data_IF_918105458780
#
_entry.id   IF_918105458780
#
_cell.length_a   1.000
_cell.length_b   1.000
_cell.length_c   1.000
_cell.angle_alpha   90.00
_cell.angle_beta   90.00
_cell.angle_gamma   90.00
#
_symmetry.space_group_name_H-M   'P 1'
#
loop_
_entity.id
_entity.type
_entity.pdbx_description
1 polymer ?
#
# COMPACT_ATOMS: atom_id res chain seq x y z
N UNK A 1 -6.96 19.06 17.89
CA UNK A 1 -7.81 19.25 17.08
C UNK A 1 -8.62 21.03 16.92
N UNK A 2 -8.65 21.08 18.64
CA UNK A 2 -9.32 22.38 18.64
C UNK A 2 -8.40 23.50 19.30
N UNK A 3 -7.16 23.16 19.61
CA UNK A 3 -6.07 23.87 20.39
C UNK A 3 -5.80 24.41 19.48
N UNK A 4 -5.20 23.92 18.32
CA UNK A 4 -4.64 24.64 16.77
C UNK A 4 -5.29 25.24 16.02
N UNK A 5 -5.34 26.82 16.27
CA UNK A 5 -6.26 27.71 15.68
C UNK A 5 -6.16 27.37 13.79
N UNK A 6 -5.24 26.90 12.76
CA UNK A 6 -5.05 26.90 12.01
C UNK A 6 -5.90 25.45 11.66
N UNK A 7 -5.86 24.33 12.30
CA UNK A 7 -6.73 22.64 12.36
C UNK A 7 -8.29 23.11 12.40
N UNK A 8 -8.43 24.42 13.51
CA UNK A 8 -9.89 24.70 13.79
C UNK A 8 -10.18 25.27 13.01
N UNK A 9 -9.49 26.18 12.22
CA UNK A 9 -10.21 27.07 10.91
C UNK A 9 -10.41 25.79 9.80
N UNK A 10 -9.18 25.20 9.60
CA UNK A 10 -9.55 24.33 8.49
C UNK A 10 -10.73 23.25 8.60
N UNK A 11 -10.94 22.88 9.56
CA UNK A 11 -12.12 22.28 10.14
C UNK A 11 -13.39 22.80 10.05
N UNK A 12 -13.42 23.85 10.21
CA UNK A 12 -14.46 24.68 10.23
C UNK A 12 -15.50 24.62 11.72
N UNK A 13 -14.19 24.20 12.64
CA UNK A 13 -14.84 23.87 14.21
C UNK A 13 -14.96 25.26 14.72
N UNK A 14 -15.99 25.85 15.43
CA UNK A 14 -16.02 27.00 16.43
C UNK A 14 -15.97 26.58 18.02
N UNK A 15 -15.61 27.72 18.75
CA UNK A 15 -15.95 27.96 20.09
C UNK A 15 -16.90 27.65 20.69
N UNK A 16 -17.96 28.58 19.58
CA UNK A 16 -19.40 28.66 20.60
C UNK A 16 -20.01 27.11 20.21
N UNK A 17 -19.94 26.35 19.59
CA UNK A 17 -20.35 24.88 19.28
C UNK A 17 -19.69 23.59 19.81
N UNK A 18 -20.42 22.66 20.08
CA UNK A 18 -19.75 21.34 20.50
C UNK A 18 -18.92 21.04 19.60
N UNK A 19 -17.69 20.80 20.19
CA UNK A 19 -16.02 20.52 19.86
C UNK A 19 -16.27 18.79 19.72
N UNK A 20 -15.93 18.07 18.69
CA UNK A 20 -15.71 16.74 18.45
C UNK A 20 -14.96 16.01 19.44
N UNK A 21 -15.06 15.53 20.51
CA UNK A 21 -14.41 15.01 21.47
C UNK A 21 -13.64 13.44 21.00
N UNK A 22 -13.02 12.83 21.79
CA UNK A 22 -12.95 11.16 21.41
C UNK A 22 -13.87 10.60 20.82
N UNK A 23 -15.58 10.87 21.67
CA UNK A 23 -16.26 10.06 21.47
C UNK A 23 -16.61 9.90 20.19
N UNK A 24 -17.37 11.41 20.11
CA UNK A 24 -17.31 11.92 19.09
C UNK A 24 -16.80 11.38 17.61
N UNK A 25 -15.16 11.43 17.44
CA UNK A 25 -14.02 11.06 16.44
C UNK A 25 -14.53 8.92 16.42
N UNK A 26 -14.49 8.82 17.60
CA UNK A 26 -15.08 7.51 17.87
C UNK A 26 -16.53 6.57 17.06
N UNK A 27 -17.51 7.36 17.56
CA UNK A 27 -18.40 7.14 16.88
C UNK A 27 -18.69 7.77 15.20
N UNK A 28 -18.13 8.64 14.58
CA UNK A 28 -17.90 8.75 13.34
C UNK A 28 -17.19 7.94 12.89
N UNK A 29 -16.18 7.24 13.56
CA UNK A 29 -15.26 6.20 12.65
C UNK A 29 -16.24 4.84 12.68
N UNK A 30 -16.88 4.79 13.35
CA UNK A 30 -17.97 3.34 13.28
C UNK A 30 -18.80 3.56 12.61
N UNK A 31 -19.09 4.52 12.76
CA UNK A 31 -20.05 4.64 11.26
C UNK A 31 -19.76 5.00 9.54
N UNK A 32 -18.76 5.41 9.40
CA UNK A 32 -17.78 4.85 8.43
C UNK A 32 -17.64 3.57 7.88
N UNK A 33 -17.02 2.84 9.73
CA UNK A 33 -16.93 1.31 9.27
C UNK A 33 -18.31 0.68 8.53
N UNK A 34 -19.47 1.27 9.32
CA UNK A 34 -20.94 0.13 9.45
C UNK A 34 -21.41 0.64 8.50
N UNK A 35 -21.28 1.94 7.30
CA UNK A 35 -21.49 1.79 6.33
C UNK A 35 -19.91 1.46 4.73
N UNK A 36 -18.85 1.14 5.23
CA UNK A 36 -17.97 0.64 4.28
C UNK A 36 -17.21 1.94 3.82
N UNK A 37 -17.36 2.87 4.09
CA UNK A 37 -17.39 4.61 3.78
C UNK A 37 -15.62 4.22 3.20
N UNK A 38 -14.69 4.12 3.85
CA UNK A 38 -12.84 4.52 3.80
C UNK A 38 -12.77 3.67 2.34
N UNK A 39 -13.39 2.58 2.17
CA UNK A 39 -12.88 2.12 1.03
C UNK A 39 -13.51 2.58 -0.17
N UNK A 40 -15.12 3.29 -0.32
CA UNK A 40 -15.91 4.53 -1.09
C UNK A 40 -15.42 5.91 -1.19
N UNK A 41 -14.35 5.97 -0.24
CA UNK A 41 -13.89 7.24 -0.20
C UNK A 41 -12.35 7.31 -1.50
N UNK A 42 -11.87 6.26 -0.95
CA UNK A 42 -10.22 5.61 -1.97
C UNK A 42 -10.82 5.74 -3.41
N UNK A 43 -11.99 4.74 -3.73
CA UNK A 43 -11.99 4.69 -5.18
C UNK A 43 -12.54 5.76 -5.79
N UNK A 44 -13.47 6.87 -5.52
CA UNK A 44 -13.43 8.11 -6.33
C UNK A 44 -12.10 9.09 -6.18
N UNK A 45 -11.29 9.11 -5.40
CA UNK A 45 -10.03 9.87 -5.14
C UNK A 45 -9.49 9.67 -6.67
N UNK A 46 -9.17 8.00 -6.40
CA UNK A 46 -8.10 7.42 -8.05
C UNK A 46 -8.97 7.81 -9.20
N UNK A 47 -10.49 7.64 -9.51
CA UNK A 47 -11.09 7.79 -9.99
C UNK A 47 -10.66 9.44 -10.69
N UNK A 48 -11.16 10.12 -9.95
CA UNK A 48 -10.76 11.57 -10.13
C UNK A 48 -9.91 12.01 -10.00
N UNK A 49 -8.47 11.12 -9.70
CA UNK A 49 -7.45 11.64 -9.99
C UNK A 49 -6.17 11.26 -11.67
N UNK A 50 -7.38 10.05 -12.18
CA UNK A 50 -6.90 9.64 -13.43
C UNK A 50 -7.86 10.47 -14.39
N UNK A 51 -9.09 10.70 -13.84
CA UNK A 51 -9.75 11.95 -15.52
C UNK A 51 -8.65 13.28 -14.89
N UNK A 52 -7.80 13.51 -13.84
CA UNK A 52 -7.55 14.85 -13.73
C UNK A 52 -5.92 14.56 -14.51
N UNK A 53 -5.68 12.98 -15.10
CA UNK A 53 -4.64 12.90 -16.18
C UNK A 53 -3.23 12.55 -15.15
N UNK A 54 -3.47 12.17 -13.98
CA UNK A 54 -2.44 12.47 -12.76
C UNK A 54 -2.08 11.03 -12.41
N UNK A 55 -2.71 10.36 -12.55
CA UNK A 55 -2.81 8.64 -12.57
C UNK A 55 -2.68 7.80 -13.91
N UNK A 56 -1.95 7.07 -13.78
CA UNK A 56 -1.50 6.63 -15.38
C UNK A 56 -1.79 5.31 -15.40
N UNK A 57 -2.52 4.37 -16.12
CA UNK A 57 -2.79 3.19 -16.17
C UNK A 57 -1.63 1.88 -17.14
N UNK A 58 -0.81 2.95 -17.69
CA UNK A 58 0.19 1.77 -18.12
C UNK A 58 1.15 0.65 -17.67
N UNK A 59 1.37 1.26 -16.55
CA UNK A 59 2.38 -0.21 -15.49
C UNK A 59 2.00 0.38 -13.96
N UNK A 60 1.72 -1.51 -13.67
CA UNK A 60 1.43 -1.51 -12.23
C UNK A 60 3.10 -1.63 -11.88
N UNK A 61 3.46 -0.98 -10.53
CA UNK A 61 4.58 -1.75 -9.44
C UNK A 61 3.29 -2.31 -7.95
N UNK A 62 3.76 -3.72 -8.18
CA UNK A 62 3.18 -4.45 -6.96
C UNK A 62 4.12 -4.95 -5.68
N UNK A 63 3.70 -4.61 -4.80
CA UNK A 63 4.28 -5.03 -3.14
C UNK A 63 3.16 -5.22 -2.17
N UNK A 64 3.57 -5.57 -1.03
CA UNK A 64 3.01 -6.36 -0.10
C UNK A 64 4.00 -5.79 1.54
N UNK A 65 3.08 -5.05 2.34
CA UNK A 65 3.59 -4.87 3.59
C UNK A 65 2.62 -5.59 4.53
N UNK A 66 3.53 -6.22 5.28
CA UNK A 66 3.39 -6.69 7.15
C UNK A 66 2.87 -5.41 7.88
N UNK A 67 1.92 -5.32 8.65
CA UNK A 67 1.64 -4.59 9.60
C UNK A 67 1.53 -5.34 10.82
N UNK A 68 2.24 -5.52 11.54
CA UNK A 68 2.08 -6.20 13.04
C UNK A 68 1.03 -5.73 13.57
N UNK A 69 0.14 -6.48 14.19
CA UNK A 69 -1.01 -6.81 15.33
C UNK A 69 -0.20 -6.97 16.74
N UNK A 70 -0.91 -6.17 17.21
CA UNK A 70 -0.92 -7.35 18.94
C UNK A 70 -1.26 -8.67 19.38
N UNK A 71 0.47 -9.39 19.53
CA UNK A 71 0.19 -11.05 19.50
C UNK A 71 -0.36 -11.37 21.33
N UNK A 72 -0.91 -10.23 22.05
CA UNK A 72 -0.89 -10.24 23.23
C UNK A 72 -2.34 -10.95 23.74
N UNK A 73 -2.19 -12.03 24.56
CA UNK A 73 -3.73 -12.76 24.87
C UNK A 73 -4.29 -11.84 26.48
N UNK A 74 -3.85 -11.47 26.45
CA UNK A 74 -3.92 -10.59 28.08
C UNK A 74 -5.36 -9.49 27.97
N UNK A 75 -6.16 -10.41 28.05
CA UNK A 75 -7.61 -10.07 27.36
C UNK A 75 -8.65 -10.43 28.66
N UNK A 76 -10.05 -10.06 28.29
CA UNK A 76 -11.03 -10.94 28.73
C UNK A 76 -11.29 -12.68 28.24
N UNK A 77 -11.11 -12.25 27.09
CA UNK A 77 -11.12 -13.58 26.00
C UNK A 77 -9.87 -14.70 26.45
N UNK A 78 -8.62 -14.10 26.88
CA UNK A 78 -7.40 -14.85 26.65
C UNK A 78 -7.11 -15.33 25.36
N UNK A 79 -7.21 -14.54 24.26
CA UNK A 79 -7.06 -14.99 22.81
C UNK A 79 -6.46 -14.11 22.00
N UNK A 80 -5.91 -13.96 21.04
CA UNK A 80 -5.43 -13.12 20.17
C UNK A 80 -6.38 -12.37 19.27
N UNK A 81 -6.31 -11.82 18.38
CA UNK A 81 -7.11 -11.33 17.02
C UNK A 81 -6.95 -12.84 16.16
N UNK A 82 -8.20 -13.45 16.15
CA UNK A 82 -8.37 -14.55 15.09
C UNK A 82 -8.26 -14.26 14.01
N UNK A 83 -8.37 -12.92 13.47
CA UNK A 83 -8.45 -12.93 11.94
C UNK A 83 -6.80 -12.12 11.46
N UNK A 84 -6.33 -12.04 12.33
CA UNK A 84 -4.42 -11.87 12.58
C UNK A 84 -3.71 -13.18 12.23
N UNK A 85 -2.77 -12.83 11.67
CA UNK A 85 -2.06 -14.49 11.54
C UNK A 85 -0.31 -14.72 11.22
N UNK A 86 0.27 -15.38 11.92
CA UNK A 86 1.61 -15.33 11.53
C UNK A 86 2.69 -15.89 10.80
N UNK A 87 3.42 -15.33 10.18
CA UNK A 87 4.24 -15.54 9.02
C UNK A 87 5.95 -14.92 9.18
N UNK A 88 6.54 -15.38 8.39
CA UNK A 88 7.96 -15.55 8.94
C UNK A 88 8.39 -14.82 7.40
N UNK A 89 9.39 -13.91 7.90
CA UNK A 89 9.95 -12.79 6.94
C UNK A 89 11.54 -12.88 7.22
N UNK A 90 12.25 -13.35 6.03
CA UNK A 90 13.38 -13.77 6.68
C UNK A 90 13.73 -15.11 8.16
N UNK A 91 14.24 -14.38 9.19
CA UNK A 91 14.77 -15.29 10.34
C UNK A 91 13.65 -14.70 11.26
N UNK A 92 12.86 -13.68 10.89
CA UNK A 92 11.74 -12.79 11.80
C UNK A 92 10.44 -13.41 11.69
N UNK A 93 9.64 -13.52 13.28
CA UNK A 93 8.33 -13.85 12.89
C UNK A 93 7.46 -12.76 13.16
N UNK A 94 6.61 -12.59 12.49
CA UNK A 94 5.88 -11.24 12.53
C UNK A 94 4.40 -12.13 12.40
N UNK A 95 3.64 -11.33 13.78
CA UNK A 95 2.16 -11.75 13.84
C UNK A 95 1.59 -10.23 13.71
N UNK A 96 -0.19 -10.60 12.70
CA UNK A 96 -0.50 -9.86 11.91
C UNK A 96 -1.32 -9.69 10.29
N UNK A 97 -1.10 -8.72 9.57
CA UNK A 97 -2.53 -8.40 8.69
C UNK A 97 -0.90 -8.08 7.60
N UNK A 98 -1.25 -8.40 5.93
CA UNK A 98 -0.50 -7.69 4.99
C UNK A 98 -1.58 -6.61 4.50
N UNK A 99 -0.40 -5.48 3.66
CA UNK A 99 -1.61 -4.57 2.96
C UNK A 99 -0.36 -4.72 1.57
N UNK A 100 -1.41 -5.37 0.43
CA UNK A 100 -1.01 -5.41 -0.51
C UNK A 100 -1.43 -4.15 -2.02
N UNK A 101 -0.38 -3.37 -2.17
CA UNK A 101 -1.17 -2.22 -3.22
C UNK A 101 -0.33 -2.61 -4.82
N UNK A 102 -1.17 -2.38 -5.30
CA UNK A 102 -0.85 -1.72 -7.00
C UNK A 102 -0.38 -0.14 -6.89
N UNK A 103 0.58 -0.16 -7.53
CA UNK A 103 1.16 1.38 -7.96
C UNK A 103 1.03 1.76 -9.27
N UNK A 104 0.95 3.17 -9.75
CA UNK A 104 0.63 3.30 -10.92
C UNK A 104 2.35 3.88 -11.19
N UNK A 105 3.59 3.18 -11.76
CA UNK A 105 4.60 3.10 -12.24
C UNK A 105 5.03 4.54 -12.63
N UNK A 106 4.28 5.21 -13.02
CA UNK A 106 4.74 6.67 -13.29
C UNK A 106 4.97 7.77 -12.33
N UNK A 107 3.24 7.85 -11.62
CA UNK A 107 2.99 8.71 -10.45
C UNK A 107 3.81 8.02 -9.14
N UNK A 108 3.54 7.17 -8.84
CA UNK A 108 4.32 6.50 -7.62
C UNK A 108 2.53 6.62 -7.09
N UNK A 109 1.55 6.84 -7.55
CA UNK A 109 0.36 7.07 -6.88
C UNK A 109 -0.51 5.71 -6.37
N UNK A 110 -0.87 5.37 -5.79
CA UNK A 110 -1.66 3.64 -5.00
C UNK A 110 -2.91 3.81 -5.85
N UNK A 111 -3.40 2.88 -6.76
CA UNK A 111 -4.88 2.81 -7.52
C UNK A 111 -5.40 1.35 -6.73
N UNK A 112 -4.80 0.33 -6.21
CA UNK A 112 -5.84 -0.84 -5.63
C UNK A 112 -4.91 -0.70 -4.76
N UNK A 113 -5.40 -1.15 -3.58
CA UNK A 113 -5.28 -1.84 -2.19
C UNK A 113 -6.31 -3.27 -2.00
N UNK A 114 -5.59 -4.43 -1.16
CA UNK A 114 -6.10 -5.92 -0.66
C UNK A 114 -4.87 -5.44 0.29
N UNK A 115 -6.17 -5.97 1.74
CA UNK A 115 -5.69 -6.71 2.74
C UNK A 115 -6.31 -7.84 2.63
N UNK A 116 -5.46 -8.47 4.00
CA UNK A 116 -4.93 -10.25 4.33
C UNK A 116 -4.68 -10.53 5.45
N UNK A 117 -4.79 -11.21 6.04
CA UNK A 117 -4.13 -11.92 6.96
C UNK A 117 -2.62 -12.52 6.33
N UNK A 118 -1.63 -11.90 7.46
CA UNK A 118 -0.08 -12.07 7.50
C UNK A 118 0.09 -13.26 6.47
N UNK A 119 -0.37 -14.38 6.51
CA UNK A 119 -0.01 -15.63 6.26
C UNK A 119 0.11 -16.21 4.53
N UNK A 120 -0.91 -15.01 4.29
CA UNK A 120 -1.43 -15.24 2.60
C UNK A 120 -0.56 -14.84 1.40
N UNK A 121 0.03 -15.76 0.84
CA UNK A 121 0.83 -15.59 -0.30
C UNK A 121 0.56 -14.71 -1.48
N UNK A 122 1.36 -13.25 -1.22
CA UNK A 122 1.36 -12.02 -2.42
C UNK A 122 0.91 -12.31 -3.81
N UNK A 123 1.66 -13.53 -4.28
CA UNK A 123 1.20 -13.92 -5.97
C UNK A 123 -0.69 -14.30 -6.09
N UNK A 124 -1.49 -14.38 -4.84
CA UNK A 124 -2.45 -15.13 -4.41
C UNK A 124 -3.37 -13.67 -4.65
N UNK A 125 -3.31 -12.28 -4.76
CA UNK A 125 -3.63 -11.04 -4.49
C UNK A 125 -3.20 -10.59 -5.64
N UNK A 126 -2.17 -10.64 -6.71
CA UNK A 126 -1.94 -10.50 -7.90
C UNK A 126 -2.88 -9.56 -8.58
N UNK A 127 -3.58 -10.78 -9.02
CA UNK A 127 -4.80 -10.42 -9.63
C UNK A 127 -6.06 -9.03 -9.24
N UNK A 128 -6.09 -9.33 -8.27
CA UNK A 128 -6.90 -8.57 -7.39
C UNK A 128 -5.82 -6.68 -7.09
N UNK A 129 -4.40 -7.00 -7.51
CA UNK A 129 -3.71 -5.66 -7.73
C UNK A 129 -4.09 -4.82 -8.73
N UNK A 130 -4.26 -5.76 -10.10
CA UNK A 130 -4.48 -5.30 -11.36
C UNK A 130 -5.65 -4.69 -11.68
N UNK A 131 -5.76 -3.65 -12.77
CA UNK A 131 -6.68 -3.21 -13.40
C UNK A 131 -7.23 -3.18 -14.92
N UNK A 132 -6.09 -4.05 -15.29
CA UNK A 132 -6.56 -4.72 -16.49
C UNK A 132 -6.32 -3.88 -18.18
N UNK A 133 -5.23 -2.65 -17.58
CA UNK A 133 -5.27 -1.86 -18.56
C UNK A 133 -3.71 -2.06 -18.64
N UNK A 134 -2.67 -2.51 -18.22
CA UNK A 134 -1.50 -2.63 -17.85
C UNK A 134 -0.73 -2.90 -19.09
N UNK A 135 0.29 -2.65 -20.07
CA UNK A 135 1.16 -3.04 -20.41
C UNK A 135 2.28 -3.97 -19.56
N UNK A 136 2.71 -3.57 -18.15
CA UNK A 136 3.80 -4.19 -17.68
C UNK A 136 3.49 -4.09 -15.91
N UNK A 137 4.10 -4.63 -15.30
CA UNK A 137 3.79 -5.02 -14.15
C UNK A 137 5.20 -5.52 -13.51
N UNK A 138 5.57 -4.71 -12.61
CA UNK A 138 6.97 -4.85 -11.83
C UNK A 138 6.52 -5.60 -10.03
N UNK A 139 7.50 -6.56 -10.43
CA UNK A 139 7.01 -7.00 -8.35
C UNK A 139 8.38 -7.32 -7.84
N UNK A 140 8.50 -7.85 -6.66
CA UNK A 140 9.84 -8.23 -5.73
C UNK A 140 9.42 -10.04 -6.25
N UNK A 141 10.74 -10.39 -6.19
CA UNK A 141 10.79 -11.72 -6.30
C UNK A 141 9.62 -12.39 -5.49
N UNK A 142 8.79 -12.15 -4.51
CA UNK A 142 8.21 -12.83 -3.99
C UNK A 142 6.61 -13.18 -5.09
N UNK A 143 6.70 -12.38 -6.28
CA UNK A 143 5.81 -12.69 -7.33
C UNK A 143 6.35 -13.20 -8.62
N UNK A 144 7.48 -14.31 -8.70
CA UNK A 144 7.87 -15.08 -9.39
C UNK A 144 6.98 -16.02 -9.23
N UNK A 145 6.21 -16.79 -10.69
CA UNK A 145 5.45 -17.37 -11.13
C UNK A 145 4.25 -16.80 -11.42
N UNK A 146 4.13 -15.29 -11.66
CA UNK A 146 2.59 -14.43 -12.01
C UNK A 146 2.13 -15.00 -13.33
N UNK A 147 2.83 -14.87 -14.01
CA UNK A 147 2.44 -15.27 -15.63
C UNK A 147 2.32 -16.50 -15.79
N UNK A 148 2.36 -17.56 -14.84
CA UNK A 148 1.79 -19.11 -14.71
C UNK A 148 0.23 -19.29 -14.20
N UNK A 149 -0.28 -18.42 -13.48
CA UNK A 149 -1.47 -18.06 -13.38
C UNK A 149 -2.40 -18.25 -14.33
N UNK A 150 -3.56 -18.55 -13.77
CA UNK A 150 -4.53 -19.41 -15.02
C UNK A 150 -5.35 -17.65 -15.27
N UNK A 151 -5.73 -17.17 -13.91
CA UNK A 151 -6.38 -15.80 -13.75
C UNK A 151 -5.53 -14.60 -14.83
N UNK A 152 -3.91 -15.12 -15.25
CA UNK A 152 -2.92 -13.77 -15.32
C UNK A 152 -2.39 -14.27 -16.96
N UNK A 153 -3.07 -15.72 -17.59
CA UNK A 153 -2.69 -16.25 -18.56
C UNK A 153 -3.14 -15.50 -19.77
N UNK A 154 -4.06 -15.18 -19.51
CA UNK A 154 -4.81 -13.96 -20.97
C UNK A 154 -3.98 -12.48 -21.04
N UNK A 155 -3.58 -11.93 -20.32
CA UNK A 155 -3.01 -10.79 -19.90
C UNK A 155 -1.61 -10.85 -20.64
N UNK A 156 -1.77 -9.43 -21.85
CA UNK A 156 -0.80 -9.38 -22.44
C UNK A 156 0.34 -8.26 -21.84
N UNK A 157 0.80 -8.13 -20.98
CA UNK A 157 1.82 -7.86 -19.96
C UNK A 157 3.19 -8.05 -20.18
N UNK A 158 3.65 -7.58 -20.01
CA UNK A 158 5.58 -7.73 -19.61
C UNK A 158 5.66 -7.34 -18.31
N UNK A 159 6.37 -8.90 -17.86
CA UNK A 159 6.63 -9.13 -16.60
C UNK A 159 7.61 -8.71 -15.99
N UNK A 160 7.72 -7.40 -15.48
CA UNK A 160 9.24 -7.41 -14.99
C UNK A 160 9.10 -7.63 -13.09
N UNK A 161 9.29 -9.04 -12.85
CA UNK A 161 9.74 -9.89 -11.66
C UNK A 161 10.93 -9.77 -11.54
N UNK A 162 11.47 -9.25 -10.28
CA UNK A 162 12.68 -9.31 -9.85
C UNK A 162 13.27 -10.83 -9.39
N UNK A 163 14.64 -10.87 -9.76
CA UNK A 163 15.04 -12.53 -9.44
C UNK A 163 15.49 -12.54 -8.09
N UNK A 164 15.79 -13.50 -7.87
CA UNK A 164 16.12 -14.08 -5.86
C UNK A 164 17.35 -13.22 -5.90
N UNK A 165 17.65 -12.87 -4.21
CA UNK A 165 19.23 -12.55 -3.69
C UNK A 165 19.84 -13.24 -4.22
N UNK A 166 20.12 -14.69 -4.25
CA UNK A 166 20.74 -15.56 -4.60
C UNK A 166 21.68 -15.72 -5.94
N UNK A 167 20.17 -15.71 -6.67
CA UNK A 167 21.00 -15.53 -8.35
C UNK A 167 21.78 -14.30 -8.46
N UNK A 168 21.24 -13.15 -7.85
CA UNK A 168 21.51 -11.99 -8.42
C UNK A 168 23.04 -11.93 -7.83
N UNK A 169 23.19 -13.09 -6.51
CA UNK A 169 24.49 -12.71 -5.71
C UNK A 169 25.32 -13.34 -7.12
N UNK A 170 25.19 -14.42 -7.35
CA UNK A 170 25.95 -15.57 -8.20
C UNK A 170 26.43 -14.98 -9.65
N UNK A 171 25.25 -13.95 -10.26
CA UNK A 171 25.77 -13.37 -11.48
C UNK A 171 26.43 -12.26 -11.37
N UNK A 172 26.66 -11.63 -9.89
CA UNK A 172 27.87 -10.60 -9.58
C UNK A 172 29.04 -11.14 -9.47
N UNK A 173 29.41 -12.45 -8.82
CA UNK A 173 30.75 -13.23 -9.11
C UNK A 173 31.22 -13.07 -10.63
N UNK A 174 30.84 -13.18 -11.63
CA UNK A 174 31.34 -12.96 -12.98
C UNK A 174 30.72 -11.58 -13.70
N UNK A 175 30.89 -10.10 -13.01
CA UNK A 175 30.32 -9.00 -14.01
C UNK A 175 30.22 -8.54 -14.93
N UNK A 176 32.11 -9.31 -15.45
CA UNK A 176 31.95 -8.80 -16.88
C UNK A 176 31.04 -9.88 -18.05
N UNK A 177 30.97 -11.01 -17.66
CA UNK A 177 29.83 -11.77 -18.17
C UNK A 177 28.86 -11.54 -18.71
N UNK A 178 28.11 -11.34 -17.24
CA UNK A 178 26.67 -11.10 -17.08
C UNK A 178 26.19 -9.17 -17.10
N UNK A 179 26.77 -8.29 -17.36
CA UNK A 179 26.93 -7.52 -17.40
C UNK A 179 25.34 -6.60 -17.52
N UNK A 180 24.88 -7.47 -18.77
CA UNK A 180 23.64 -6.98 -19.42
C UNK A 180 22.64 -7.66 -17.94
N UNK A 181 22.52 -9.13 -17.66
CA UNK A 181 21.65 -9.73 -16.75
C UNK A 181 21.75 -8.93 -15.26
N UNK A 182 22.67 -8.17 -14.81
CA UNK A 182 23.02 -7.56 -14.05
C UNK A 182 22.25 -6.32 -14.20
N UNK A 183 22.51 -5.55 -15.64
CA UNK A 183 22.12 -4.17 -15.60
C UNK A 183 20.15 -3.87 -15.87
N UNK A 184 19.49 -5.16 -16.36
CA UNK A 184 18.21 -5.69 -16.05
C UNK A 184 17.74 -5.89 -14.82
N UNK A 185 18.35 -6.13 -13.69
CA UNK A 185 17.65 -6.38 -12.71
C UNK A 185 18.60 -5.35 -11.67
N UNK A 186 18.84 -4.42 -12.17
CA UNK A 186 18.80 -3.32 -11.72
C UNK A 186 17.97 -2.19 -12.14
N UNK A 187 18.04 -1.95 -12.91
CA UNK A 187 16.62 -1.48 -13.83
C UNK A 187 15.51 -1.44 -13.21
N UNK A 188 14.96 -2.87 -12.95
CA UNK A 188 13.90 -3.31 -12.56
C UNK A 188 13.57 -3.13 -11.15
N UNK A 189 14.46 -3.04 -10.01
CA UNK A 189 14.97 -2.37 -9.06
C UNK A 189 14.46 -1.25 -8.90
N UNK A 190 15.15 -0.14 -9.94
CA UNK A 190 14.94 1.14 -9.67
C UNK A 190 13.67 1.45 -9.80
N UNK A 191 12.82 0.65 -10.73
CA UNK A 191 11.54 0.97 -11.65
C UNK A 191 10.47 0.54 -9.92
N UNK A 192 10.78 -0.48 -9.55
CA UNK A 192 10.38 -0.88 -8.20
C UNK A 192 10.39 0.14 -7.14
N UNK A 193 11.55 0.67 -6.98
CA UNK A 193 11.74 1.94 -5.90
C UNK A 193 10.78 2.67 -5.57
N UNK A 194 9.82 2.99 -6.70
CA UNK A 194 8.72 4.26 -6.25
C UNK A 194 7.15 3.37 -5.78
N UNK A 195 7.14 2.04 -5.43
CA UNK A 195 5.98 1.15 -4.44
C UNK A 195 6.68 1.30 -3.51
N UNK A 196 8.15 2.08 -2.56
CA UNK A 196 8.33 2.01 -1.68
C UNK A 196 7.61 3.48 -1.35
N UNK A 197 7.21 4.79 -1.77
CA UNK A 197 6.92 5.56 -1.51
C UNK A 197 5.90 5.81 -0.99
N UNK A 198 4.70 4.99 -0.99
CA UNK A 198 3.33 5.01 -0.63
C UNK A 198 3.41 4.73 1.21
N UNK A 199 4.35 3.41 1.52
CA UNK A 199 4.29 2.78 2.59
C UNK A 199 5.42 4.05 3.22
N UNK A 200 6.52 4.62 2.53
CA UNK A 200 7.49 5.44 3.65
C UNK A 200 6.33 6.58 3.83
N UNK A 201 5.39 6.91 3.19
CA UNK A 201 4.05 8.54 3.58
C UNK A 201 3.96 7.71 4.80
N UNK A 202 2.76 6.32 4.34
CA UNK A 202 2.21 5.70 6.11
C UNK A 202 3.19 5.80 7.18
N UNK A 203 4.38 4.95 6.89
CA UNK A 203 5.01 4.68 7.78
C UNK A 203 5.74 5.74 8.83
N UNK A 204 6.27 6.99 8.18
CA UNK A 204 7.10 7.61 8.59
C UNK A 204 6.34 8.97 8.85
N UNK A 205 5.27 9.76 7.73
CA UNK A 205 4.82 11.02 7.95
C UNK A 205 3.63 10.44 8.75
N UNK A 206 2.79 9.28 8.60
CA UNK A 206 1.39 9.45 9.09
C UNK A 206 1.61 8.55 10.61
N UNK A 207 3.27 8.14 10.80
CA UNK A 207 3.56 7.41 11.67
C UNK A 207 2.91 6.24 11.77
N UNK A 208 2.05 5.58 11.38
CA UNK A 208 0.95 3.87 10.83
C UNK A 208 2.17 2.81 11.04
N UNK A 209 2.84 2.43 12.34
CA UNK A 209 3.68 1.08 12.16
C UNK A 209 2.80 -0.29 12.54
N UNK A 210 1.99 -0.21 12.75
CA UNK A 210 1.42 -0.88 13.95
C UNK A 210 -0.47 -0.97 13.30
N UNK A 211 -1.05 -2.64 13.53
CA UNK A 211 -2.39 -2.81 13.46
C UNK A 211 -2.77 -1.91 15.04
N UNK A 212 -3.68 -1.39 15.07
CA UNK A 212 -4.38 -0.76 15.70
C UNK A 212 -6.02 -0.65 16.24
N UNK A 213 -6.45 -1.59 15.38
CA UNK A 213 -8.11 -1.99 15.83
C UNK A 213 -7.87 -3.79 15.72
N UNK A 214 -8.93 -4.33 16.18
CA UNK A 214 -9.09 -5.69 16.01
C UNK A 214 -10.06 -6.04 14.89
N UNK A 215 -9.90 -7.27 14.17
CA UNK A 215 -9.92 -7.03 12.52
C UNK A 215 -10.07 -6.83 11.53
N UNK A 216 -9.92 -7.66 10.41
CA UNK A 216 -9.01 -7.40 9.47
C UNK A 216 -10.52 -6.15 8.77
N UNK A 217 -11.53 -6.28 9.10
CA UNK A 217 -12.54 -5.03 8.02
C UNK A 217 -12.05 -3.86 8.40
N UNK A 218 -11.83 -3.42 9.91
CA UNK A 218 -11.62 -1.95 10.64
C UNK A 218 -10.27 -1.46 10.08
N UNK A 219 -9.07 -2.85 10.01
CA UNK A 219 -7.87 -1.86 9.80
C UNK A 219 -8.01 -1.94 8.10
N UNK A 220 -8.67 -2.53 7.14
CA UNK A 220 -8.56 -2.19 5.57
C UNK A 220 -9.36 -1.00 5.47
N UNK A 221 -10.54 -0.35 6.31
CA UNK A 221 -11.11 0.38 6.09
C UNK A 221 -9.89 2.08 6.95
N UNK A 222 -9.25 1.78 7.80
CA UNK A 222 -7.98 2.47 8.11
C UNK A 222 -6.86 2.49 6.76
N UNK A 223 -6.75 1.59 6.73
CA UNK A 223 -5.64 2.05 5.33
C UNK A 223 -5.92 2.24 4.25
N UNK A 224 -7.37 2.06 3.62
CA UNK A 224 -7.81 2.41 2.39
C UNK A 224 -7.64 4.35 2.61
N UNK A 225 -8.33 4.65 3.85
CA UNK A 225 -8.06 6.24 3.96
C UNK A 225 -6.70 6.72 4.34
N UNK A 226 -5.52 5.87 4.81
CA UNK A 226 -3.99 6.23 4.92
C UNK A 226 -3.81 6.31 3.34
N UNK A 227 -4.06 5.23 2.68
CA UNK A 227 -3.68 5.20 1.41
C UNK A 227 -3.88 6.45 0.22
N UNK A 228 -5.59 6.85 0.75
CA UNK A 228 -5.88 7.64 -0.14
C UNK A 228 -5.11 9.01 0.72
N UNK A 229 -5.15 9.28 1.86
CA UNK A 229 -4.78 10.61 2.06
C UNK A 229 -2.61 10.54 1.94
N UNK A 230 -2.22 9.52 1.35
CA UNK A 230 -0.69 9.37 0.94
C UNK A 230 -0.97 9.95 -0.48
N UNK A 231 -1.88 9.31 -1.30
CA UNK A 231 -2.10 9.69 -2.34
C UNK A 231 -2.51 11.52 -2.62
N UNK A 232 -2.79 12.00 -1.70
CA UNK A 232 -2.63 13.23 -1.99
C UNK A 232 -1.58 14.11 -1.83
N UNK A 233 -0.85 13.62 -0.69
CA UNK A 233 0.60 13.98 -0.10
C UNK A 233 1.32 14.21 -1.49
N UNK A 234 1.26 12.70 -2.16
CA UNK A 234 1.81 12.53 -3.23
C UNK A 234 1.61 13.39 -4.22
N UNK A 235 0.55 14.16 -4.49
CA UNK A 235 0.15 14.72 -5.36
C UNK A 235 0.69 16.10 -5.43
N UNK A 236 0.53 16.66 -4.38
CA UNK A 236 0.87 18.03 -3.71
C UNK A 236 2.53 17.60 -4.08
N UNK A 237 3.30 16.87 -3.51
CA UNK A 237 5.13 16.59 -4.00
C UNK A 237 5.31 16.74 -5.39
N UNK A 238 4.18 16.16 -6.45
CA UNK A 238 4.07 16.13 -7.63
C UNK A 238 4.32 17.21 -8.32
N UNK A 239 3.08 18.28 -7.68
CA UNK A 239 2.60 19.73 -7.93
C UNK A 239 4.14 20.78 -7.76
N UNK A 240 4.23 20.54 -6.43
CA UNK A 240 5.75 21.36 -6.26
C UNK A 240 6.85 21.03 -7.27
N UNK A 241 7.18 20.16 -7.50
CA UNK A 241 8.15 19.51 -8.25
C UNK A 241 7.96 20.28 -9.57
N UNK A 242 6.68 20.18 -10.21
CA UNK A 242 6.45 20.88 -11.40
C UNK A 242 6.82 22.30 -11.30
N UNK A 243 6.27 22.92 -10.21
CA UNK A 243 6.61 24.37 -10.23
C UNK A 243 7.59 24.93 -9.98
N UNK A 244 8.89 23.81 -9.35
CA UNK A 244 10.32 24.39 -9.49
C UNK A 244 11.33 23.71 -10.68
N UNK A 245 10.29 23.25 -11.96
CA UNK A 245 11.02 23.08 -12.67
C UNK A 245 10.75 23.24 -14.47
N UNK A 246 9.64 24.59 -13.95
CA UNK A 246 9.35 25.70 -14.79
C UNK A 246 9.59 27.43 -14.68
#
# INVERSE_FOLDING_TARGET
LYEIASMRLFAHLSLDRAIPDRTTIMNFRHLLEQHQLGRSVFEPINQWLSERGVLMKQGTLVDATIIEAPSSTKNKTNQRDPEMHQTKKGNEWHFGMKAHIGVDAKSGLTHTLVTTAANEHDLNQLSNLLHGDEEFVSGDAGYQGAHKRDELKGADVDWLIAERPGKVRALKKHPRKNKVAIHIEYLKASIRAKVEHPFRIIKCQFGFIKARYKGLMKNDNQLAMLFTLANLVKVDQLIRRQARSA
#
